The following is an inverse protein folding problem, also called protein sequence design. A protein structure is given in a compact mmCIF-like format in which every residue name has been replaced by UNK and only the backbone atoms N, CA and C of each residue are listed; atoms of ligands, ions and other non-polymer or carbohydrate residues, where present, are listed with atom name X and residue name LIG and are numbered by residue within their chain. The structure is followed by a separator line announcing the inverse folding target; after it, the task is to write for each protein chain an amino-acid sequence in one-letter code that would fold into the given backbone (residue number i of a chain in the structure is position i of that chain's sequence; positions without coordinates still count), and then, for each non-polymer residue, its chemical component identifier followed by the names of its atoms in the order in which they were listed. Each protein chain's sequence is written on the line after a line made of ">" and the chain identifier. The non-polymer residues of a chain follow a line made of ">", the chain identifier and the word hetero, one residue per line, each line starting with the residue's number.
data_IF_285427786462
#
_entry.id   IF_285427786462
#
_cell.length_a   1.000
_cell.length_b   1.000
_cell.length_c   1.000
_cell.angle_alpha   90.00
_cell.angle_beta   90.00
_cell.angle_gamma   90.00
#
_symmetry.space_group_name_H-M   'P 1'
#
loop_
_entity.id
_entity.type
_entity.pdbx_description
1 polymer ?
#
# COMPACT_ATOMS: atom_id res chain seq x y z
N UNK A 1 8.76 -9.64 23.61
CA UNK A 1 9.22 -8.93 22.49
C UNK A 1 8.43 -8.22 21.89
N UNK A 2 9.08 -6.52 21.71
CA UNK A 2 8.08 -5.68 21.59
C UNK A 2 7.10 -5.46 19.88
N UNK A 3 6.37 -5.65 20.26
CA UNK A 3 5.50 -5.81 18.79
C UNK A 3 6.04 -4.57 17.58
N UNK A 4 6.38 -3.24 18.64
CA UNK A 4 6.68 -1.84 17.94
C UNK A 4 8.30 -2.47 17.27
N UNK A 5 8.99 -3.35 17.62
CA UNK A 5 10.62 -3.60 17.45
C UNK A 5 10.27 -4.44 15.47
N UNK A 6 9.12 -5.63 16.02
CA UNK A 6 8.91 -6.43 15.31
C UNK A 6 8.33 -5.54 13.63
N UNK A 7 8.30 -4.42 13.79
CA UNK A 7 7.21 -3.56 12.91
C UNK A 7 8.51 -2.36 11.65
N UNK A 8 9.40 -1.88 12.16
CA UNK A 8 9.83 -0.54 11.88
C UNK A 8 11.00 -1.31 10.58
N UNK A 9 10.89 -2.20 10.26
CA UNK A 9 12.65 -2.93 9.31
C UNK A 9 12.01 -4.00 8.14
N UNK A 10 10.90 -4.75 8.73
CA UNK A 10 10.48 -5.93 7.99
C UNK A 10 9.30 -5.12 6.87
N UNK A 11 8.51 -4.71 7.05
CA UNK A 11 7.54 -3.89 5.92
C UNK A 11 8.56 -3.19 4.66
N UNK A 12 8.39 -3.06 3.35
CA UNK A 12 8.97 -2.17 2.72
C UNK A 12 8.32 -2.31 1.31
N UNK A 13 8.50 -0.63 0.55
CA UNK A 13 8.32 -0.54 -0.46
C UNK A 13 9.86 0.02 -1.23
N UNK A 14 9.65 -0.35 -2.42
CA UNK A 14 10.73 0.15 -3.58
C UNK A 14 10.72 1.68 -3.95
N UNK A 15 10.99 2.91 -3.42
CA UNK A 15 10.57 4.21 -3.76
C UNK A 15 11.29 4.08 -5.14
N UNK A 16 12.52 3.28 -5.51
CA UNK A 16 12.87 3.62 -7.08
C UNK A 16 12.01 2.87 -8.11
N UNK A 17 11.39 1.72 -7.64
CA UNK A 17 10.82 1.07 -8.87
C UNK A 17 9.62 1.91 -9.68
N UNK A 18 9.45 1.01 -10.58
CA UNK A 18 8.24 1.44 -11.27
C UNK A 18 6.74 1.43 -10.90
N UNK A 19 6.80 -0.05 -10.20
CA UNK A 19 5.79 0.49 -8.89
C UNK A 19 5.41 1.25 -8.37
N UNK A 20 6.70 1.76 -7.65
CA UNK A 20 6.14 2.87 -6.82
C UNK A 20 5.66 4.38 -7.32
N UNK A 21 6.28 4.54 -8.29
CA UNK A 21 5.80 5.42 -9.32
C UNK A 21 3.93 5.31 -9.93
N UNK A 22 4.02 4.36 -10.54
CA UNK A 22 2.83 4.10 -10.97
C UNK A 22 1.67 4.13 -9.39
N UNK A 23 2.24 3.52 -8.62
CA UNK A 23 1.66 4.04 -7.22
C UNK A 23 1.34 5.19 -7.05
N UNK A 24 2.01 6.30 -7.29
CA UNK A 24 1.66 7.28 -6.79
C UNK A 24 1.35 8.34 -7.79
N UNK A 25 1.51 7.73 -9.05
CA UNK A 25 0.94 8.45 -9.75
C UNK A 25 -1.24 8.11 -9.48
N UNK A 26 -1.65 7.29 -9.54
CA UNK A 26 -2.68 6.20 -9.58
C UNK A 26 -3.15 7.48 -7.86
N UNK A 27 -2.35 7.05 -6.66
CA UNK A 27 -2.67 7.60 -5.63
C UNK A 27 -3.20 8.97 -5.54
N UNK A 28 -2.57 9.88 -6.53
CA UNK A 28 -2.68 11.05 -6.45
C UNK A 28 -3.79 11.38 -7.73
N UNK A 29 -4.08 10.65 -8.69
CA UNK A 29 -5.06 10.63 -9.47
C UNK A 29 -6.47 10.99 -9.07
N UNK A 30 -6.53 9.71 -8.01
CA UNK A 30 -8.09 9.67 -7.18
C UNK A 30 -8.23 10.03 -5.59
N UNK A 31 -6.76 10.45 -4.98
CA UNK A 31 -7.08 11.30 -3.57
C UNK A 31 -7.41 12.73 -3.76
N UNK A 32 -8.37 12.68 -2.74
CA UNK A 32 -8.80 14.23 -2.47
C UNK A 32 -8.15 14.95 -0.98
N UNK A 33 -7.19 14.19 -0.96
CA UNK A 33 -6.65 14.44 0.61
C UNK A 33 -5.47 15.43 0.36
N UNK A 34 -5.25 16.49 1.23
CA UNK A 34 -3.88 17.17 1.08
C UNK A 34 -2.92 16.73 2.27
N UNK A 35 -2.88 15.77 1.92
CA UNK A 35 -1.39 14.95 2.79
C UNK A 35 -0.75 14.17 1.35
N UNK A 36 0.91 14.32 1.93
CA UNK A 36 1.24 14.01 0.51
C UNK A 36 2.06 12.20 1.08
N UNK A 37 1.82 11.40 0.21
CA UNK A 37 1.98 9.56 0.56
C UNK A 37 2.77 9.71 0.75
N UNK A 38 4.19 10.19 1.23
CA UNK A 38 5.13 9.95 2.00
C UNK A 38 4.46 9.86 3.46
N UNK A 39 3.82 10.52 3.70
CA UNK A 39 3.29 10.47 5.36
C UNK A 39 2.45 9.59 5.64
N UNK A 40 2.27 8.60 4.32
CA UNK A 40 1.09 7.65 4.95
C UNK A 40 1.44 6.32 4.50
N UNK A 41 2.74 6.26 3.70
CA UNK A 41 3.11 4.68 3.31
C UNK A 41 3.18 3.87 4.63
N UNK A 42 4.26 4.01 5.76
CA UNK A 42 3.84 3.56 6.65
C UNK A 42 2.94 2.74 7.54
N UNK A 43 1.79 3.70 7.10
CA UNK A 43 0.51 3.16 8.28
C UNK A 43 -0.40 2.60 7.00
N UNK A 44 -0.14 3.01 5.79
CA UNK A 44 -0.91 1.74 4.47
C UNK A 44 -0.18 0.50 4.87
N UNK A 45 0.97 0.53 4.67
CA UNK A 45 2.25 -1.23 5.08
C UNK A 45 1.59 -1.92 6.23
N UNK A 46 1.23 -1.16 7.54
CA UNK A 46 0.75 -1.58 8.72
C UNK A 46 -0.27 -1.82 8.60
N UNK A 47 -1.31 -1.61 7.82
CA UNK A 47 -3.10 -1.60 7.65
C UNK A 47 -2.86 -2.53 6.85
N UNK A 48 -2.30 -2.61 5.95
CA UNK A 48 -2.16 -4.18 5.12
C UNK A 48 -1.57 -5.63 5.86
N UNK A 49 -0.14 -4.73 6.64
CA UNK A 49 0.04 -6.18 7.15
C UNK A 49 -1.18 -6.98 8.66
N UNK A 50 -1.12 -6.22 9.52
CA UNK A 50 -2.02 -6.17 10.60
C UNK A 50 -3.23 -6.95 10.13
N UNK A 51 -3.65 -6.32 8.86
CA UNK A 51 -5.13 -6.94 8.21
C UNK A 51 -5.27 -7.90 7.51
N UNK A 52 -3.92 -8.31 7.03
CA UNK A 52 -3.83 -9.86 6.28
C UNK A 52 -4.31 -9.67 4.75
N UNK A 53 -4.63 -8.27 4.48
CA UNK A 53 -4.42 -7.87 2.83
C UNK A 53 -3.55 -7.15 2.11
N UNK A 54 -3.72 -7.85 1.21
CA UNK A 54 -2.67 -7.06 0.34
C UNK A 54 -2.83 -5.78 -0.65
N UNK A 55 -3.68 -5.20 -0.16
CA UNK A 55 -5.05 -4.07 -0.74
C UNK A 55 -5.01 -2.84 0.34
N UNK A 56 -5.13 -1.53 0.25
CA UNK A 56 -6.04 -0.43 0.81
C UNK A 56 -6.90 -0.11 -0.09
N UNK A 57 -7.52 0.74 1.24
CA UNK A 57 -8.88 1.19 0.46
C UNK A 57 -8.70 2.92 0.41
N UNK A 58 -8.58 3.27 -0.62
CA UNK A 58 -9.18 5.00 -0.62
C UNK A 58 -10.50 5.02 -0.25
N UNK A 59 -11.21 5.59 0.32
CA UNK A 59 -13.04 5.68 1.05
C UNK A 59 -13.27 6.79 0.33
N UNK A 60 -14.22 6.61 -0.57
CA UNK A 60 -15.10 7.23 -1.43
C UNK A 60 -14.97 8.81 -0.83
N UNK A 61 -14.99 9.29 0.47
CA UNK A 61 -14.86 10.42 1.03
C UNK A 61 -13.73 11.37 1.05
N UNK A 62 -12.86 10.40 0.74
CA UNK A 62 -11.17 10.70 0.36
C UNK A 62 -10.85 10.85 -0.82
N UNK A 63 -11.88 10.42 -1.93
CA UNK A 63 -11.56 9.90 -3.64
C UNK A 63 -12.16 11.51 -3.98
N UNK A 64 -11.35 11.56 -5.33
CA UNK A 64 -11.96 12.80 -5.94
C UNK A 64 -13.12 12.52 -6.86
N UNK A 65 -13.18 11.09 -6.90
CA UNK A 65 -14.57 10.25 -8.09
C UNK A 65 -15.98 10.23 -7.06
N UNK A 66 -15.82 10.34 -5.62
CA UNK A 66 -16.79 9.76 -4.56
C UNK A 66 -16.99 8.16 -4.89
N UNK A 67 -15.69 7.41 -4.92
CA UNK A 67 -15.99 5.64 -5.19
C UNK A 67 -15.14 5.66 -4.21
N UNK A 68 -14.95 4.26 -4.27
CA UNK A 68 -13.88 3.49 -3.14
C UNK A 68 -13.10 2.91 -3.69
N UNK A 69 -11.62 3.39 -4.09
CA UNK A 69 -10.67 2.50 -5.02
C UNK A 69 -9.63 1.96 -4.08
N UNK A 70 -9.35 0.68 -4.59
CA UNK A 70 -8.76 -0.47 -3.86
C UNK A 70 -7.34 -0.61 -4.65
N UNK A 71 -6.37 -0.31 -4.03
CA UNK A 71 -5.23 -0.11 -4.11
C UNK A 71 -4.42 -1.51 -4.13
N UNK A 72 -3.95 -2.33 -4.89
CA UNK A 72 -3.68 -3.59 -4.82
C UNK A 72 -2.39 -4.00 -5.39
N UNK A 73 -1.39 -4.92 -4.41
CA UNK A 73 -0.06 -5.07 -4.16
C UNK A 73 0.15 -6.48 -4.38
N UNK A 74 1.26 -7.32 -4.68
CA UNK A 74 2.20 -8.02 -4.46
C UNK A 74 2.90 -8.09 -3.48
N UNK A 75 3.31 -9.20 -2.16
CA UNK A 75 3.58 -9.02 -1.49
C UNK A 75 4.50 -10.35 -1.45
N UNK A 76 6.06 -10.13 -1.47
CA UNK A 76 6.65 -11.34 -1.62
C UNK A 76 7.98 -10.64 -0.64
N UNK A 77 8.59 -11.90 0.06
CA UNK A 77 9.78 -12.08 0.87
C UNK A 77 10.97 -12.02 -0.31
N UNK A 78 12.32 -11.33 0.33
CA UNK A 78 13.50 -10.85 -0.32
C UNK A 78 13.98 -12.40 0.09
N UNK A 79 14.91 -13.28 -0.71
CA UNK A 79 15.59 -14.30 -0.46
C UNK A 79 16.32 -13.85 0.21
N UNK A 80 17.24 -12.56 0.25
CA UNK A 80 18.54 -12.78 1.27
C UNK A 80 17.80 -12.37 2.56
N UNK A 81 16.69 -12.52 2.71
CA UNK A 81 16.21 -12.08 3.97
C UNK A 81 14.49 -12.22 4.31
N UNK A 82 14.48 -13.17 4.76
CA UNK A 82 12.89 -13.86 4.50
C UNK A 82 12.07 -12.59 5.78
N UNK A 83 12.40 -12.08 6.11
CA UNK A 83 11.86 -11.51 7.34
C UNK A 83 11.04 -10.37 7.38
N UNK A 84 11.88 -9.56 5.67
CA UNK A 84 11.64 -8.25 5.10
C UNK A 84 10.33 -9.33 3.74
N UNK A 85 9.51 -8.34 4.16
CA UNK A 85 7.57 -8.58 3.47
C UNK A 85 8.03 -6.89 2.27
N UNK A 86 8.47 -7.24 0.97
CA UNK A 86 8.28 -6.43 0.25
C UNK A 86 6.71 -6.41 -0.72
N UNK A 87 5.91 -5.13 -0.42
CA UNK A 87 5.28 -4.78 -1.08
C UNK A 87 5.18 -4.39 -2.37
N UNK A 88 5.12 -4.50 -3.78
CA UNK A 88 5.20 -3.97 -4.97
C UNK A 88 3.65 -4.06 -5.59
N UNK A 89 3.36 -2.51 -6.26
CA UNK A 89 1.48 -2.24 -6.28
C UNK A 89 1.52 -2.59 -8.00
N UNK A 90 0.42 -3.31 -7.92
CA UNK A 90 -0.29 -3.72 -8.90
C UNK A 90 -1.36 -3.34 -10.07
N UNK A 91 -1.76 -2.40 -9.45
CA UNK A 91 -3.28 -1.66 -10.01
C UNK A 91 -4.44 -1.03 -8.90
N UNK A 92 -4.94 -0.28 -9.71
CA UNK A 92 -6.18 0.36 -8.42
C UNK A 92 -6.98 -0.25 -9.41
N UNK A 93 -8.48 -0.27 -8.40
CA UNK A 93 -9.61 -0.81 -9.04
C UNK A 93 -10.56 -0.21 -8.15
N UNK A 94 -12.11 -0.04 -8.72
CA UNK A 94 -13.14 0.24 -7.67
C UNK A 94 -14.18 -0.43 -7.52
N UNK A 95 -13.48 -2.27 -7.56
CA UNK A 95 -14.60 -3.30 -6.96
C UNK A 95 -13.31 -4.45 -6.59
N UNK A 96 -13.43 -4.77 -6.23
CA UNK A 96 -12.76 -6.05 -5.62
C UNK A 96 -13.51 -7.40 -6.67
N UNK A 97 -12.81 -8.25 -8.06
CA UNK A 97 -12.99 -9.57 -7.95
C UNK A 97 -12.63 -10.38 -7.13
N UNK A 98 -13.27 -11.30 -6.62
CA UNK A 98 -13.20 -12.57 -5.99
C UNK A 98 -12.91 -13.21 -6.99
N UNK A 99 -11.50 -14.31 -6.80
CA UNK A 99 -11.76 -15.34 -7.65
C UNK A 99 -12.21 -16.08 -6.98
#
# INVERSE_FOLDING_TARGET
>A
MNQLEFQRNHLQMDYYSESYQDFERDFYRYSNMNIPLTFLTDDILKIMATSRKNYFVLNKEKSRDNRDHFFIFEVSTVDENPLIYRYSYKKTTTYLTEK
#
